data_IF_349929967271
#
_entry.id   IF_349929967271
#
_cell.length_a   1.000
_cell.length_b   1.000
_cell.length_c   1.000
_cell.angle_alpha   90.00
_cell.angle_beta   90.00
_cell.angle_gamma   90.00
#
_symmetry.space_group_name_H-M   'P 1'
#
loop_
_entity.id
_entity.type
_entity.pdbx_description
1 polymer ?
#
# COMPACT_ATOMS: atom_id res chain seq x y z
N UNK A 1 -32.66 -46.10 -1.50
CA UNK A 1 -31.83 -45.50 -2.03
C UNK A 1 -31.14 -43.83 -1.71
N UNK A 2 -32.67 -43.17 -1.50
CA UNK A 2 -32.54 -41.81 -0.76
C UNK A 2 -32.05 -41.20 0.47
N UNK A 3 -32.47 -42.70 1.40
CA UNK A 3 -31.87 -42.11 2.91
C UNK A 3 -30.46 -42.32 3.03
N UNK A 4 -29.59 -43.35 2.12
CA UNK A 4 -28.24 -43.62 2.22
C UNK A 4 -27.73 -41.98 1.17
N UNK A 5 -27.91 -41.71 0.58
CA UNK A 5 -27.87 -39.98 -0.01
C UNK A 5 -27.97 -38.94 0.96
N UNK A 6 -29.23 -39.12 1.64
CA UNK A 6 -29.21 -38.12 2.80
C UNK A 6 -28.28 -38.00 3.88
N UNK A 7 -27.44 -39.29 4.45
CA UNK A 7 -26.74 -39.43 5.36
C UNK A 7 -25.31 -39.10 4.67
N UNK A 8 -25.21 -39.22 3.60
CA UNK A 8 -23.64 -38.34 2.84
C UNK A 8 -23.94 -36.92 2.82
N UNK A 9 -24.82 -36.52 2.09
CA UNK A 9 -25.45 -35.20 2.42
C UNK A 9 -25.44 -34.78 3.75
N UNK A 10 -25.34 -35.34 4.48
CA UNK A 10 -25.90 -34.76 6.49
C UNK A 10 -24.31 -34.60 6.70
N UNK A 11 -23.59 -35.69 6.73
CA UNK A 11 -21.79 -35.71 6.56
C UNK A 11 -21.33 -34.81 6.04
N UNK A 12 -21.47 -34.97 4.72
CA UNK A 12 -21.15 -33.69 3.94
C UNK A 12 -20.97 -32.11 4.83
N UNK A 13 -22.72 -31.12 4.88
CA UNK A 13 -23.01 -30.35 5.83
C UNK A 13 -21.90 -30.29 7.69
N UNK A 14 -22.55 -31.75 7.41
CA UNK A 14 -21.52 -31.27 9.00
C UNK A 14 -19.98 -31.26 8.89
N UNK A 15 -19.16 -31.43 7.80
CA UNK A 15 -18.31 -31.42 7.54
C UNK A 15 -17.91 -30.26 7.53
N UNK A 16 -18.44 -29.53 6.51
CA UNK A 16 -18.78 -27.66 6.33
C UNK A 16 -18.18 -26.97 7.35
N UNK A 17 -19.86 -27.11 8.24
CA UNK A 17 -19.44 -26.78 9.52
C UNK A 17 -18.52 -27.30 10.71
N UNK A 18 -17.64 -27.80 10.93
CA UNK A 18 -17.03 -28.52 11.44
C UNK A 18 -16.02 -27.50 10.91
N UNK A 19 -15.47 -27.72 9.49
CA UNK A 19 -14.12 -26.88 8.68
C UNK A 19 -14.65 -25.06 9.17
N UNK A 20 -15.20 -24.69 8.75
CA UNK A 20 -16.51 -23.23 9.06
C UNK A 20 -15.86 -22.57 10.36
N UNK A 21 -16.19 -23.76 11.25
CA UNK A 21 -15.89 -23.52 13.10
C UNK A 21 -14.15 -23.76 13.06
N UNK A 22 -13.41 -24.31 12.63
CA UNK A 22 -12.21 -24.96 12.56
C UNK A 22 -11.79 -23.60 11.99
N UNK A 23 -11.61 -22.81 10.66
CA UNK A 23 -10.99 -21.82 10.30
C UNK A 23 -11.45 -20.52 11.62
N UNK A 24 -13.00 -20.56 11.91
CA UNK A 24 -13.48 -19.27 12.94
C UNK A 24 -12.38 -19.63 14.11
N UNK A 25 -11.99 -20.35 14.40
CA UNK A 25 -11.29 -20.73 15.85
C UNK A 25 -10.02 -20.42 15.63
N UNK A 26 -9.44 -21.14 14.69
CA UNK A 26 -7.83 -21.27 14.36
C UNK A 26 -7.05 -20.96 12.50
N UNK A 27 -8.27 -20.11 11.91
CA UNK A 27 -8.18 -19.61 10.75
C UNK A 27 -6.27 -18.59 10.72
N UNK A 28 -6.48 -18.09 11.59
CA UNK A 28 -5.25 -17.08 11.65
C UNK A 28 -3.73 -18.09 12.03
N UNK A 29 -3.86 -18.77 12.94
CA UNK A 29 -2.94 -19.93 12.93
C UNK A 29 -2.94 -20.99 12.07
N UNK A 30 -4.10 -21.18 11.12
CA UNK A 30 -3.46 -22.07 9.78
C UNK A 30 -2.81 -20.99 8.78
N UNK A 31 -3.31 -19.56 8.61
CA UNK A 31 -2.65 -18.87 7.76
C UNK A 31 -1.50 -18.73 8.31
N UNK A 32 -0.92 -18.83 9.40
CA UNK A 32 0.56 -17.99 9.93
C UNK A 32 1.05 -19.62 9.24
N UNK A 33 0.56 -21.04 9.49
CA UNK A 33 1.16 -22.00 9.52
C UNK A 33 1.48 -22.47 8.00
N UNK A 34 0.59 -21.39 6.97
CA UNK A 34 0.97 -22.25 5.39
C UNK A 34 1.67 -20.86 5.40
N UNK A 35 2.13 -19.34 5.46
CA UNK A 35 2.68 -18.35 4.84
C UNK A 35 4.12 -18.13 5.30
N UNK A 36 3.68 -18.01 6.64
CA UNK A 36 5.13 -17.80 7.75
C UNK A 36 6.37 -19.13 7.32
N UNK A 37 7.48 -18.51 6.08
CA UNK A 37 8.50 -19.27 6.18
C UNK A 37 8.87 -20.02 7.14
N UNK A 38 9.54 -21.27 7.03
CA UNK A 38 9.93 -22.11 8.14
C UNK A 38 11.63 -22.21 8.77
N UNK A 39 12.17 -21.57 7.41
CA UNK A 39 13.55 -21.47 7.28
C UNK A 39 14.09 -20.80 8.14
N UNK A 40 15.34 -21.15 8.65
CA UNK A 40 16.14 -19.80 9.61
C UNK A 40 15.89 -18.72 7.99
N UNK A 41 15.81 -17.61 8.65
CA UNK A 41 16.58 -16.35 8.21
C UNK A 41 18.37 -16.49 7.77
N UNK A 42 18.75 -16.27 6.76
CA UNK A 42 19.71 -15.80 5.91
C UNK A 42 19.97 -14.41 5.80
N UNK A 43 21.19 -14.13 6.11
CA UNK A 43 21.80 -12.62 5.76
C UNK A 43 21.33 -12.63 4.38
N UNK A 44 20.80 -11.47 4.00
CA UNK A 44 20.80 -11.06 2.24
C UNK A 44 22.29 -10.55 1.82
N UNK A 45 22.80 -11.01 0.80
CA UNK A 45 24.05 -10.16 0.47
C UNK A 45 23.46 -8.89 0.05
N UNK A 46 23.91 -7.62 0.18
CA UNK A 46 23.97 -6.42 -0.50
C UNK A 46 23.85 -6.50 -2.28
N UNK A 47 22.64 -5.72 -2.81
CA UNK A 47 23.15 -5.19 -3.93
C UNK A 47 24.41 -4.83 -4.42
N UNK A 48 25.32 -4.70 -5.72
CA UNK A 48 26.18 -4.16 -6.52
C UNK A 48 25.69 -2.30 -6.11
N UNK A 49 26.49 -1.77 -5.63
CA UNK A 49 26.37 -0.40 -5.54
C UNK A 49 25.72 0.19 -6.65
N UNK A 50 26.02 -0.10 -7.60
CA UNK A 50 25.29 0.36 -9.41
C UNK A 50 24.03 -0.53 -9.78
N UNK A 51 23.49 -1.29 -8.78
CA UNK A 51 22.38 -2.13 -9.01
C UNK A 51 21.33 -1.33 -10.15
N UNK A 52 20.59 -0.33 -9.55
CA UNK A 52 19.50 -0.05 -9.88
C UNK A 52 20.27 1.58 -11.16
N UNK A 53 21.24 1.29 -11.55
CA UNK A 53 21.80 2.12 -12.85
C UNK A 53 21.34 1.42 -14.22
N UNK A 54 20.58 -0.37 -14.11
CA UNK A 54 20.14 -1.14 -14.92
C UNK A 54 18.57 -0.59 -15.15
N UNK A 55 18.03 0.00 -15.74
CA UNK A 55 16.23 -0.34 -16.16
C UNK A 55 15.50 -1.52 -15.68
N UNK A 56 16.41 -2.72 -15.78
CA UNK A 56 15.62 -3.85 -15.85
C UNK A 56 15.13 -4.07 -13.89
N UNK A 57 15.79 -3.23 -13.12
CA UNK A 57 15.62 -2.96 -11.75
C UNK A 57 14.75 -2.44 -11.46
N UNK A 58 13.56 -1.87 -12.22
CA UNK A 58 12.49 -1.12 -12.52
C UNK A 58 11.76 -1.58 -13.05
N UNK A 59 10.64 -1.61 -12.01
CA UNK A 59 9.29 -2.06 -12.71
C UNK A 59 8.57 -0.87 -13.99
N UNK A 60 8.95 0.58 -13.44
CA UNK A 60 8.32 1.78 -14.10
C UNK A 60 9.59 2.62 -14.19
N UNK A 61 9.69 3.51 -14.90
CA UNK A 61 10.93 4.05 -14.88
C UNK A 61 10.79 5.15 -16.41
N UNK A 62 10.80 5.94 -16.58
CA UNK A 62 10.55 7.45 -17.35
C UNK A 62 10.96 6.57 -18.67
N UNK A 63 12.47 5.92 -18.77
CA UNK A 63 12.66 5.49 -20.54
C UNK A 63 12.41 4.14 -20.34
N UNK A 64 11.39 3.55 -19.47
CA UNK A 64 10.66 2.18 -19.86
C UNK A 64 9.39 2.41 -20.61
N UNK A 65 9.09 2.44 -22.10
CA UNK A 65 7.85 3.40 -23.57
C UNK A 65 6.90 2.19 -22.85
N UNK A 66 7.61 1.32 -23.61
CA UNK A 66 7.22 -0.45 -23.76
C UNK A 66 6.44 -1.00 -22.40
N UNK A 67 5.12 -1.42 -22.36
CA UNK A 67 4.66 -2.54 -21.58
C UNK A 67 4.97 -1.61 -19.87
N UNK A 68 5.13 -0.18 -19.64
CA UNK A 68 5.17 0.08 -18.69
C UNK A 68 3.76 0.59 -17.33
N UNK A 69 3.88 0.05 -17.04
CA UNK A 69 2.14 -0.43 -15.76
C UNK A 69 2.29 0.94 -15.33
N UNK A 70 3.02 1.67 -15.05
CA UNK A 70 2.50 2.99 -14.36
C UNK A 70 2.35 4.36 -15.46
N UNK A 71 2.53 4.11 -16.69
CA UNK A 71 1.95 4.34 -17.87
C UNK A 71 0.17 4.18 -18.10
N UNK A 72 -0.44 3.43 -17.87
CA UNK A 72 -1.60 2.83 -17.88
C UNK A 72 -2.37 4.02 -17.20
N UNK A 73 -3.91 4.49 -18.14
CA UNK A 73 -5.18 4.73 -17.37
C UNK A 73 -6.33 4.24 -17.53
N UNK A 74 -7.18 4.42 -16.82
CA UNK A 74 -8.63 3.65 -17.35
C UNK A 74 -9.23 4.06 -18.36
N UNK A 75 -9.94 3.16 -18.69
CA UNK A 75 -10.90 3.97 -20.13
C UNK A 75 -11.82 5.19 -19.69
N UNK A 76 -11.67 6.12 -20.72
CA UNK A 76 -12.68 7.75 -20.04
C UNK A 76 -11.90 8.42 -19.30
N UNK A 77 -10.50 8.54 -18.52
CA UNK A 77 -9.44 9.31 -18.16
C UNK A 77 -8.56 10.09 -19.54
N UNK A 78 -8.92 11.54 -19.19
CA UNK A 78 -8.31 12.20 -20.59
C UNK A 78 -7.29 13.38 -19.31
N UNK A 79 -6.32 13.31 -19.29
CA UNK A 79 -5.28 14.42 -19.09
C UNK A 79 -4.78 15.26 -19.65
N UNK A 80 -5.15 16.71 -19.33
CA UNK A 80 -4.53 17.67 -20.43
C UNK A 80 -2.43 17.00 -20.33
N UNK A 81 -1.61 16.91 -20.79
CA UNK A 81 -0.35 16.86 -20.48
C UNK A 81 0.16 18.03 -19.46
N UNK A 82 0.95 17.55 -18.16
CA UNK A 82 1.07 18.34 -16.80
C UNK A 82 2.10 19.31 -17.66
N UNK A 83 1.40 20.33 -17.44
CA UNK A 83 2.20 21.33 -17.77
C UNK A 83 4.29 21.65 -16.75
N UNK A 84 3.62 21.35 -15.88
CA UNK A 84 4.87 21.22 -14.48
C UNK A 84 4.66 19.56 -13.96
N UNK A 85 5.64 19.46 -14.24
CA UNK A 85 6.11 17.80 -13.43
C UNK A 85 7.05 17.79 -12.44
N UNK A 86 6.47 16.53 -10.76
CA UNK A 86 6.83 15.98 -10.38
C UNK A 86 7.68 14.70 -10.94
N UNK A 87 8.92 14.34 -10.59
CA UNK A 87 9.39 13.09 -10.40
C UNK A 87 8.68 12.17 -8.69
N UNK A 88 7.84 10.91 -10.08
CA UNK A 88 7.60 10.17 -8.33
C UNK A 88 7.94 8.75 -8.13
N UNK A 89 8.23 8.86 -6.59
CA UNK A 89 8.77 7.53 -6.09
C UNK A 89 7.70 6.61 -5.76
N UNK A 90 7.42 5.38 -6.31
CA UNK A 90 6.14 4.69 -5.68
C UNK A 90 7.12 3.41 -5.06
N UNK A 91 6.93 3.19 -4.13
CA UNK A 91 7.24 1.69 -3.35
C UNK A 91 5.85 0.84 -3.34
N UNK A 92 5.69 -0.07 -3.87
CA UNK A 92 4.83 -0.59 -4.23
C UNK A 92 4.62 -1.94 -3.11
N UNK A 93 2.93 -2.34 -2.56
CA UNK A 93 2.73 -3.44 -1.71
C UNK A 93 3.47 -4.52 -1.99
N UNK A 94 3.22 -5.46 -1.18
CA UNK A 94 3.55 -6.76 -0.85
C UNK A 94 3.20 -7.74 -2.34
N UNK A 95 4.06 -8.13 -3.01
CA UNK A 95 3.75 -9.07 -4.14
C UNK A 95 4.43 -10.32 -4.05
N UNK A 96 4.99 -10.15 -2.96
CA UNK A 96 5.92 -12.32 -2.55
C UNK A 96 4.77 -12.71 -1.60
N UNK A 97 3.67 -13.32 -1.73
CA UNK A 97 2.93 -13.90 -1.41
C UNK A 97 2.94 -15.73 -1.56
N UNK A 98 3.88 -16.68 -1.04
CA UNK A 98 4.39 -17.42 -1.20
C UNK A 98 3.41 -18.87 -0.30
N UNK A 99 3.62 -19.49 -0.44
CA UNK A 99 2.82 -20.55 0.70
C UNK A 99 3.80 -21.74 1.24
N UNK A 100 3.50 -22.94 1.80
CA UNK A 100 3.71 -24.02 1.96
C UNK A 100 5.55 -24.25 1.99
N UNK A 101 5.71 -25.00 1.01
CA UNK A 101 7.09 -25.38 1.12
C UNK A 101 7.71 -24.42 -0.11
N UNK A 102 7.18 -23.61 -0.78
CA UNK A 102 7.84 -22.22 -1.45
C UNK A 102 7.73 -20.90 -0.52
N UNK A 103 7.61 -20.96 0.67
CA UNK A 103 7.57 -19.62 1.74
C UNK A 103 8.97 -19.47 2.17
N UNK A 104 9.60 -18.51 1.27
CA UNK A 104 11.32 -18.32 1.92
C UNK A 104 10.87 -16.94 2.79
N UNK A 105 11.87 -16.40 3.20
CA UNK A 105 11.71 -14.76 3.35
C UNK A 105 11.66 -13.30 2.84
N UNK A 106 12.66 -13.94 1.71
CA UNK A 106 12.69 -12.85 0.87
C UNK A 106 12.97 -13.11 -0.99
N UNK A 107 12.04 -12.51 -1.69
CA UNK A 107 11.85 -12.92 -3.14
C UNK A 107 12.96 -12.76 -3.73
N UNK A 108 13.50 -13.59 -4.74
CA UNK A 108 14.53 -13.50 -5.95
C UNK A 108 13.89 -12.28 -6.50
N UNK A 109 14.52 -12.03 -7.27
CA UNK A 109 14.64 -10.49 -7.96
C UNK A 109 13.88 -11.17 -9.43
N UNK A 110 14.39 -12.39 -9.89
CA UNK A 110 13.68 -13.43 -10.97
C UNK A 110 12.52 -14.03 -10.72
N UNK A 111 11.65 -13.72 -9.91
CA UNK A 111 10.67 -14.16 -9.39
C UNK A 111 9.13 -13.97 -10.31
N UNK A 112 8.63 -14.33 -11.41
CA UNK A 112 8.17 -14.38 -12.14
C UNK A 112 6.98 -13.64 -11.52
N UNK A 113 6.11 -14.45 -10.98
CA UNK A 113 4.76 -14.36 -10.20
C UNK A 113 4.31 -13.57 -9.58
N UNK A 114 5.66 -13.42 -8.45
CA UNK A 114 5.56 -11.83 -7.58
C UNK A 114 5.88 -10.35 -8.74
N UNK A 115 6.76 -10.40 -9.68
CA UNK A 115 7.07 -9.12 -10.55
C UNK A 115 5.33 -9.54 -11.21
N UNK A 116 4.82 -10.09 -11.64
CA UNK A 116 3.78 -10.24 -12.67
C UNK A 116 2.44 -9.23 -11.54
N UNK A 117 2.75 -9.62 -9.88
CA UNK A 117 1.90 -8.96 -8.76
C UNK A 117 1.92 -7.94 -8.92
N UNK A 118 4.03 -7.50 -8.56
CA UNK A 118 4.11 -5.94 -8.65
C UNK A 118 3.51 -5.11 -9.61
N UNK A 119 4.31 -5.45 -10.87
CA UNK A 119 3.30 -4.77 -12.40
C UNK A 119 1.65 -4.44 -12.04
N UNK A 120 0.94 -5.40 -11.50
CA UNK A 120 -0.51 -5.09 -11.54
C UNK A 120 -0.31 -4.37 -10.47
N UNK A 121 0.11 -4.08 -9.57
CA UNK A 121 0.03 -3.26 -8.10
C UNK A 121 0.13 -1.96 -8.87
N UNK A 122 1.65 -1.65 -9.49
CA UNK A 122 1.94 -0.35 -9.99
C UNK A 122 0.82 -0.29 -10.80
N UNK A 123 0.41 -1.27 -12.08
CA UNK A 123 -0.68 -0.47 -12.91
C UNK A 123 -2.24 0.49 -11.90
N UNK A 124 -2.85 -0.23 -11.22
CA UNK A 124 -3.63 -0.10 -10.47
C UNK A 124 -3.49 0.87 -9.66
N UNK A 125 -2.34 1.09 -8.65
CA UNK A 125 -2.30 2.26 -7.85
C UNK A 125 -1.16 3.39 -8.01
N UNK A 126 0.22 3.06 -8.60
CA UNK A 126 0.88 3.81 -9.09
C UNK A 126 0.37 4.72 -10.04
N UNK A 127 -0.42 4.47 -11.04
CA UNK A 127 -0.90 5.08 -12.35
C UNK A 127 -2.27 6.21 -11.69
N UNK A 128 -2.12 6.55 -10.37
CA UNK A 128 -3.05 7.25 -9.92
C UNK A 128 -1.94 8.54 -9.93
N UNK A 129 -0.85 8.69 -9.61
CA UNK A 129 -0.01 9.91 -10.23
C UNK A 129 0.66 9.95 -11.45
N UNK A 130 0.10 9.43 -11.64
CA UNK A 130 1.01 9.97 -13.79
C UNK A 130 0.32 10.88 -14.26
N UNK A 131 -0.89 11.36 -13.62
CA UNK A 131 -0.87 13.00 -14.30
C UNK A 131 -0.19 14.18 -14.05
N UNK A 132 0.79 14.03 -13.11
CA UNK A 132 1.53 15.02 -12.24
C UNK A 132 2.58 14.86 -12.42
N UNK A 133 3.47 13.71 -12.84
CA UNK A 133 5.02 12.84 -13.13
C UNK A 133 5.36 12.08 -13.76
N UNK A 134 6.76 11.37 -13.87
CA UNK A 134 7.23 10.52 -14.40
C UNK A 134 7.26 9.96 -13.04
N UNK A 135 6.95 8.75 -13.53
CA UNK A 135 7.15 7.43 -12.19
C UNK A 135 7.91 6.23 -12.24
N UNK A 136 8.84 6.43 -11.13
CA UNK A 136 9.33 5.54 -10.80
C UNK A 136 9.22 4.32 -9.63
N UNK A 137 9.28 3.08 -9.85
CA UNK A 137 8.73 2.18 -9.39
C UNK A 137 9.95 0.93 -8.98
N UNK A 138 10.73 0.75 -8.11
CA UNK A 138 11.88 -0.48 -7.95
C UNK A 138 10.98 -1.31 -7.90
N UNK A 139 12.03 -2.60 -8.38
CA UNK A 139 11.97 -4.13 -8.03
C UNK A 139 12.80 -4.21 -6.96
N UNK A 140 12.47 -4.54 -5.91
CA UNK A 140 13.33 -4.94 -4.45
C UNK A 140 12.97 -6.40 -4.31
N UNK A 141 14.13 -6.66 -3.76
CA UNK A 141 13.33 -7.99 -2.55
C UNK A 141 12.48 -8.36 -1.91
N UNK A 142 11.25 -8.05 -1.65
CA UNK A 142 10.50 -8.45 -0.94
C UNK A 142 10.51 -9.16 0.13
N UNK A 143 9.78 -8.63 1.51
CA UNK A 143 9.70 -9.61 2.38
C UNK A 143 8.44 -10.35 2.24
N UNK A 144 8.40 -11.93 2.23
CA UNK A 144 7.40 -12.57 1.99
C UNK A 144 6.19 -12.00 3.11
N UNK A 145 5.08 -12.21 2.74
CA UNK A 145 3.70 -11.76 3.32
C UNK A 145 3.55 -12.19 4.97
N UNK A 146 4.48 -13.18 5.05
CA UNK A 146 4.65 -14.20 6.26
C UNK A 146 5.16 -13.24 7.45
N UNK A 147 6.45 -12.65 7.17
CA UNK A 147 6.97 -11.87 7.93
C UNK A 147 6.00 -10.65 8.36
N UNK A 148 5.11 -10.27 8.03
CA UNK A 148 3.49 -9.44 9.14
C UNK A 148 2.94 -10.30 9.79
N UNK A 149 2.90 -11.95 9.71
CA UNK A 149 2.67 -12.53 10.50
C UNK A 149 2.87 -13.20 11.76
N UNK A 150 4.40 -12.87 11.90
CA UNK A 150 5.12 -13.81 12.78
C UNK A 150 5.84 -12.47 13.66
N UNK A 151 5.70 -12.59 14.95
CA UNK A 151 6.67 -11.68 16.09
C UNK A 151 8.30 -12.23 16.03
N UNK A 152 9.12 -13.21 15.37
CA UNK A 152 9.69 -13.66 15.27
C UNK A 152 11.05 -13.09 14.44
N UNK A 153 12.18 -12.89 15.30
CA UNK A 153 13.21 -11.74 14.59
C UNK A 153 13.32 -11.90 12.94
N UNK A 154 13.27 -13.14 12.39
CA UNK A 154 13.56 -13.19 10.92
C UNK A 154 12.48 -12.35 10.09
N UNK A 155 11.36 -11.70 10.94
CA UNK A 155 10.67 -11.35 9.95
C UNK A 155 11.17 -9.75 10.08
N UNK A 156 11.48 -9.49 10.77
CA UNK A 156 11.68 -8.16 10.97
C UNK A 156 13.21 -7.92 10.09
N UNK A 157 14.08 -8.96 10.59
CA UNK A 157 15.13 -9.35 9.33
C UNK A 157 15.14 -8.94 8.01
N UNK A 158 13.77 -9.64 7.44
CA UNK A 158 13.40 -10.14 6.18
C UNK A 158 12.73 -8.58 5.12
N UNK A 159 12.47 -7.82 6.45
CA UNK A 159 11.72 -6.54 6.17
C UNK A 159 13.10 -5.66 6.04
N UNK A 160 14.13 -5.74 6.84
CA UNK A 160 15.18 -4.60 6.80
C UNK A 160 15.82 -5.42 5.57
N UNK A 161 15.88 -6.44 4.87
CA UNK A 161 16.80 -6.57 4.11
C UNK A 161 16.15 -6.05 2.54
N UNK A 162 14.64 -6.20 2.68
CA UNK A 162 13.89 -5.82 1.37
C UNK A 162 14.36 -4.10 1.58
N UNK A 163 14.29 -3.59 2.88
CA UNK A 163 13.98 -1.78 2.66
C UNK A 163 15.29 -1.39 2.57
N UNK A 164 16.81 -1.99 2.16
CA UNK A 164 18.30 -1.65 1.93
C UNK A 164 17.79 -1.98 0.44
N UNK A 165 17.25 -2.65 -0.25
CA UNK A 165 16.94 -2.49 -2.01
C UNK A 165 16.62 -1.21 -1.74
N UNK A 166 15.03 -0.65 -1.39
CA UNK A 166 14.70 0.00 -1.79
C UNK A 166 15.32 1.37 -1.19
N UNK A 167 15.66 1.84 0.02
CA UNK A 167 17.05 2.99 -0.20
C UNK A 167 18.19 2.73 -0.91
N UNK A 168 18.96 1.88 -1.49
CA UNK A 168 19.20 1.82 -2.32
C UNK A 168 18.88 2.42 -3.73
N UNK A 169 17.62 1.96 -4.25
CA UNK A 169 16.61 2.28 -5.07
C UNK A 169 16.55 3.67 -5.55
N UNK A 170 15.89 4.58 -4.22
CA UNK A 170 15.68 5.60 -3.66
C UNK A 170 16.72 7.06 -4.47
N UNK A 171 18.25 6.43 -3.84
CA UNK A 171 19.59 6.99 -4.16
C UNK A 171 19.88 7.44 -5.35
N UNK A 172 19.10 6.20 -5.85
CA UNK A 172 19.76 6.46 -7.74
C UNK A 172 18.64 7.49 -8.16
N UNK A 173 17.17 7.01 -7.77
CA UNK A 173 15.44 7.83 -7.97
C UNK A 173 16.36 9.40 -8.03
N UNK A 174 16.88 9.72 -6.67
CA UNK A 174 17.34 11.18 -6.17
C UNK A 174 18.94 11.76 -7.54
N UNK A 175 19.59 10.35 -8.14
CA UNK A 175 20.59 10.82 -8.32
C UNK A 175 19.96 11.19 -9.97
N UNK A 176 18.92 10.50 -10.49
CA UNK A 176 17.90 10.60 -11.89
C UNK A 176 17.31 11.89 -11.60
N UNK A 177 17.00 12.12 -10.75
CA UNK A 177 16.06 13.49 -10.43
C UNK A 177 16.51 14.78 -9.62
N UNK A 178 17.31 15.13 -10.38
CA UNK A 178 18.57 15.95 -9.07
C UNK A 178 17.95 17.13 -8.18
N UNK A 179 16.79 17.74 -9.47
CA UNK A 179 16.25 19.36 -9.12
C UNK A 179 14.86 18.63 -9.06
N UNK A 180 13.83 19.54 -8.89
CA UNK A 180 11.92 19.52 -9.30
C UNK A 180 11.31 19.29 -8.12
N UNK A 181 10.18 19.30 -8.07
CA UNK A 181 9.39 18.63 -7.34
C UNK A 181 9.21 16.94 -6.90
N UNK A 182 9.12 16.41 -5.74
CA UNK A 182 9.13 14.95 -5.27
C UNK A 182 7.85 14.84 -5.08
N UNK A 183 7.41 13.65 -5.49
CA UNK A 183 5.77 13.08 -4.92
C UNK A 183 6.54 11.77 -4.40
N UNK A 184 6.33 11.21 -2.99
CA UNK A 184 6.84 9.84 -2.63
C UNK A 184 5.42 9.16 -2.38
N UNK A 185 5.16 7.86 -2.96
CA UNK A 185 3.97 7.44 -2.58
C UNK A 185 4.38 5.61 -2.49
N UNK A 186 3.48 5.15 -1.73
CA UNK A 186 3.30 3.55 -1.46
C UNK A 186 2.05 2.76 -0.90
N UNK A 187 2.25 1.36 -0.44
CA UNK A 187 1.23 0.82 -0.63
C UNK A 187 1.51 -0.05 0.88
N UNK A 188 1.11 -0.50 1.46
CA UNK A 188 1.20 -1.56 2.79
C UNK A 188 2.64 -1.66 3.24
N UNK A 189 3.30 -3.12 2.52
CA UNK A 189 4.78 -2.95 3.19
C UNK A 189 5.81 -1.86 2.25
N UNK A 190 4.95 -1.16 1.00
CA UNK A 190 6.16 -0.01 0.55
C UNK A 190 5.96 1.69 1.46
N UNK A 191 4.70 1.19 2.42
CA UNK A 191 4.27 3.01 2.91
C UNK A 191 5.04 2.39 4.43
N UNK A 192 5.29 0.80 4.79
CA UNK A 192 6.22 0.49 6.05
C UNK A 192 7.89 1.13 5.41
N UNK A 193 8.14 0.78 4.49
CA UNK A 193 9.46 1.21 3.72
C UNK A 193 9.45 2.66 3.56
N UNK A 194 8.78 3.29 3.04
CA UNK A 194 8.33 4.73 3.12
C UNK A 194 8.22 5.42 4.24
N UNK A 195 8.16 5.28 5.31
CA UNK A 195 8.01 5.99 6.59
C UNK A 195 9.44 5.73 6.83
N UNK A 196 10.41 4.66 7.11
CA UNK A 196 11.37 4.55 7.17
C UNK A 196 12.61 5.18 6.64
N UNK A 197 12.40 5.54 5.07
CA UNK A 197 13.17 6.05 4.35
C UNK A 197 12.68 7.70 4.49
N UNK A 198 11.67 8.08 4.70
CA UNK A 198 11.09 9.80 5.21
C UNK A 198 11.98 9.86 6.55
N UNK A 199 12.10 9.01 7.84
CA UNK A 199 12.57 9.16 8.87
C UNK A 199 14.24 9.13 8.71
N UNK A 200 15.18 8.33 7.84
CA UNK A 200 16.52 8.53 8.01
C UNK A 200 17.23 9.00 6.67
N UNK A 201 16.04 9.35 4.95
CA UNK A 201 16.86 9.72 4.43
C UNK A 201 15.81 11.03 3.67
N UNK A 202 15.15 11.78 4.43
CA UNK A 202 14.37 12.97 4.49
C UNK A 202 14.43 13.72 5.52
N UNK A 203 13.70 13.46 6.57
CA UNK A 203 13.70 13.86 7.97
C UNK A 203 14.89 15.08 7.98
N UNK A 204 14.52 16.19 8.02
CA UNK A 204 16.24 17.01 8.27
C UNK A 204 17.27 17.46 7.12
N UNK A 205 17.09 16.57 6.05
CA UNK A 205 17.53 17.13 5.07
C UNK A 205 17.17 17.88 3.51
N UNK A 206 18.25 18.20 2.94
CA UNK A 206 17.40 19.18 1.69
C UNK A 206 16.66 19.07 0.77
N UNK A 207 16.85 17.11 0.80
CA UNK A 207 15.53 16.84 -0.26
C UNK A 207 13.97 17.01 0.45
N UNK A 208 13.78 16.92 1.74
CA UNK A 208 12.46 17.62 2.26
C UNK A 208 11.87 18.83 1.78
N UNK A 209 12.94 19.57 1.45
CA UNK A 209 12.22 21.27 0.42
C UNK A 209 12.12 20.96 -1.02
N UNK A 210 12.17 19.43 -1.47
CA UNK A 210 11.66 19.17 -2.71
C UNK A 210 10.10 18.49 -2.47
N UNK A 211 9.35 18.22 -1.38
CA UNK A 211 8.76 16.79 -1.30
C UNK A 211 7.38 17.77 -1.45
N UNK A 212 6.91 17.62 -2.56
CA UNK A 212 5.51 18.51 -2.48
C UNK A 212 4.26 17.37 -1.67
N UNK A 213 4.69 16.16 -1.60
CA UNK A 213 3.37 15.57 -0.79
C UNK A 213 4.05 14.22 -0.74
N UNK A 214 3.57 13.45 0.49
CA UNK A 214 3.55 12.10 1.01
C UNK A 214 2.40 11.39 0.85
N UNK A 215 2.26 9.86 0.22
CA UNK A 215 1.18 8.78 0.45
C UNK A 215 1.40 7.86 1.16
N UNK A 216 1.18 7.42 1.88
CA UNK A 216 1.55 6.35 3.22
C UNK A 216 0.70 5.23 3.21
N UNK A 217 -0.26 5.17 2.18
CA UNK A 217 -1.25 4.69 2.15
C UNK A 217 -1.14 3.04 2.66
N UNK A 218 -2.09 2.87 3.70
CA UNK A 218 -2.62 1.27 3.78
C UNK A 218 -0.94 0.71 4.94
N UNK A 219 -0.64 1.79 5.68
CA UNK A 219 -0.25 1.39 7.05
C UNK A 219 -0.40 2.63 7.95
N UNK A 220 -0.46 2.40 9.16
CA UNK A 220 -0.61 2.58 10.18
C UNK A 220 0.28 3.75 10.47
N UNK A 221 -0.21 5.27 11.39
CA UNK A 221 0.98 6.00 11.72
C UNK A 221 0.50 6.96 12.82
N UNK A 222 1.08 6.68 14.02
CA UNK A 222 1.16 7.39 14.89
C UNK A 222 1.03 8.79 14.82
N UNK A 223 -0.16 9.78 15.23
CA UNK A 223 0.46 11.41 15.33
C UNK A 223 0.84 11.93 16.32
N UNK A 224 1.37 11.17 17.61
CA UNK A 224 2.05 11.58 18.46
C UNK A 224 3.60 11.05 18.28
N UNK A 225 3.57 9.22 18.59
CA UNK A 225 4.25 8.56 17.92
C UNK A 225 5.53 8.27 17.00
N UNK A 226 4.92 8.41 15.97
CA UNK A 226 5.30 8.76 14.54
C UNK A 226 5.89 9.83 14.10
N UNK A 227 5.11 10.55 13.59
CA UNK A 227 4.69 11.73 12.61
C UNK A 227 5.86 12.45 13.04
N UNK A 228 6.12 12.84 13.70
CA UNK A 228 7.58 14.15 14.17
C UNK A 228 8.48 13.68 14.06
N UNK A 229 8.92 12.64 13.82
CA UNK A 229 10.09 12.08 13.38
C UNK A 229 10.25 11.77 11.81
N UNK A 230 9.36 11.88 11.30
CA UNK A 230 8.98 12.00 9.72
C UNK A 230 9.77 12.99 8.55
N UNK A 231 9.76 14.35 9.20
CA UNK A 231 9.99 15.33 8.93
C UNK A 231 9.30 16.43 8.32
N UNK A 232 8.12 15.86 7.85
CA UNK A 232 6.82 16.56 7.47
C UNK A 232 4.98 16.24 8.17
N UNK A 233 4.96 17.55 8.26
CA UNK A 233 3.27 17.13 9.03
C UNK A 233 2.18 16.58 8.26
N UNK A 234 1.31 15.67 8.89
CA UNK A 234 -0.13 15.60 8.28
C UNK A 234 -0.56 16.16 7.41
N UNK A 235 -1.06 16.33 6.24
CA UNK A 235 -1.72 17.05 5.82
C UNK A 235 -3.39 17.38 6.45
N UNK A 236 -3.89 19.05 6.58
CA UNK A 236 -4.95 19.61 7.33
C UNK A 236 -5.72 19.73 6.29
N UNK A 237 -5.58 20.09 5.01
CA UNK A 237 -6.38 20.49 3.78
C UNK A 237 -5.98 19.97 2.51
N UNK A 238 -6.85 20.30 1.65
CA UNK A 238 -6.53 18.95 0.13
C UNK A 238 -5.48 20.37 -0.57
N UNK A 239 -6.02 21.45 -0.25
CA UNK A 239 -4.46 22.98 -0.89
C UNK A 239 -3.49 23.19 0.05
N UNK A 240 -3.16 21.97 0.58
CA UNK A 240 -1.65 21.59 1.45
C UNK A 240 -0.55 21.25 0.43
N UNK A 241 0.38 21.30 0.36
CA UNK A 241 1.29 20.55 -0.21
C UNK A 241 2.57 20.59 0.74
N UNK A 242 3.43 19.38 0.74
CA UNK A 242 4.51 19.39 1.56
C UNK A 242 3.77 18.91 2.51
N UNK A 243 3.12 17.78 3.09
CA UNK A 243 3.06 16.83 3.61
C UNK A 243 2.72 15.09 3.55
N UNK A 244 1.84 14.98 4.37
CA UNK A 244 1.57 13.32 4.68
C UNK A 244 0.56 12.91 4.59
N UNK A 245 -0.10 12.13 3.91
CA UNK A 245 -1.31 10.96 3.93
C UNK A 245 -1.24 9.83 4.29
N UNK A 246 -2.48 9.74 4.28
CA UNK A 246 -2.61 8.10 5.01
C UNK A 246 -3.98 7.54 5.30
N UNK A 247 -4.50 6.53 5.22
CA UNK A 247 -5.93 5.90 5.37
C UNK A 247 -5.35 4.42 5.29
N UNK A 248 -6.34 3.83 5.96
CA UNK A 248 -6.63 2.10 5.76
C UNK A 248 -7.82 2.07 5.95
N UNK A 249 -8.78 1.23 4.71
CA UNK A 249 -10.21 1.26 4.36
C UNK A 249 -10.52 0.04 4.84
N UNK A 250 -11.59 0.52 5.32
CA UNK A 250 -13.01 -0.86 6.29
C UNK A 250 -14.19 -0.62 6.01
N UNK A 251 -15.19 -1.57 5.94
CA UNK A 251 -16.56 -1.38 5.85
C UNK A 251 -17.32 -1.53 7.03
N UNK A 252 -17.97 -1.41 7.48
CA UNK A 252 -19.30 -1.54 8.24
C UNK A 252 -19.78 -2.88 8.34
N UNK A 253 -19.59 -4.11 9.38
CA UNK A 253 -18.71 -3.55 10.70
C UNK A 253 -17.70 -3.60 10.62
N UNK A 254 -16.31 -3.10 10.66
CA UNK A 254 -15.39 -3.09 10.64
C UNK A 254 -14.49 -3.75 12.15
N UNK A 255 -13.54 -4.72 11.43
CA UNK A 255 -12.73 -5.27 12.84
C UNK A 255 -11.58 -4.96 12.48
N UNK A 256 -10.95 -3.60 13.09
CA UNK A 256 -9.38 -3.63 12.81
C UNK A 256 -8.43 -3.98 13.71
N UNK A 257 -9.38 -4.84 14.81
CA UNK A 257 -8.07 -5.31 16.23
C UNK A 257 -7.07 -5.87 15.85
N UNK A 258 -6.81 -6.82 15.27
CA UNK A 258 -5.45 -7.43 14.66
C UNK A 258 -4.10 -6.62 13.94
N UNK A 259 -4.42 -5.25 13.10
CA UNK A 259 -4.00 -4.65 12.53
C UNK A 259 -3.66 -3.44 13.74
N UNK A 260 -4.28 -3.10 14.72
CA UNK A 260 -4.06 -1.73 15.69
C UNK A 260 -2.99 -2.97 16.65
N UNK A 261 -3.19 -4.46 16.84
CA UNK A 261 -2.57 -4.68 17.87
C UNK A 261 -1.10 -5.22 17.42
N UNK A 262 -0.90 -5.23 16.20
CA UNK A 262 0.01 -5.71 15.46
C UNK A 262 0.94 -4.16 15.37
N UNK A 263 0.35 -3.15 15.19
CA UNK A 263 1.15 -1.62 14.96
C UNK A 263 1.33 -1.50 16.38
N UNK A 264 0.81 -1.62 17.98
CA UNK A 264 0.91 -1.61 19.10
C UNK A 264 2.24 -2.38 19.68
N UNK A 265 2.21 -3.36 19.66
CA UNK A 265 3.55 -4.25 19.33
C UNK A 265 5.17 -3.74 18.88
N UNK A 266 5.09 -3.12 17.34
CA UNK A 266 6.07 -2.34 17.27
C UNK A 266 6.50 -1.28 17.84
N UNK A 267 8.12 -0.94 17.88
CA UNK A 267 8.29 0.25 18.39
C UNK A 267 8.49 1.33 17.52
N UNK A 268 7.70 2.58 17.94
CA UNK A 268 7.69 3.57 17.36
C UNK A 268 8.66 4.24 17.29
N UNK A 269 8.61 5.44 15.96
CA UNK A 269 10.40 6.31 15.56
C UNK A 269 10.75 7.31 16.61
N UNK A 270 9.97 7.74 17.71
CA UNK A 270 10.49 8.45 18.75
C UNK A 270 10.58 7.96 20.19
N UNK A 271 10.40 6.50 20.42
CA UNK A 271 10.44 5.88 21.29
C UNK A 271 9.13 6.05 22.41
N UNK A 272 7.68 6.61 22.43
CA UNK A 272 6.93 6.41 22.46
C UNK A 272 6.27 5.38 22.34
N UNK A 273 5.59 4.55 23.39
CA UNK A 273 4.64 3.62 22.97
C UNK A 273 3.75 3.81 21.48
N UNK A 274 3.17 3.04 20.77
CA UNK A 274 2.21 3.49 20.44
C UNK A 274 0.51 3.38 20.79
N UNK A 275 0.34 2.67 21.92
CA UNK A 275 -0.72 2.46 22.40
C UNK A 275 -1.21 3.17 23.17
N UNK A 276 -2.61 3.58 22.98
CA UNK A 276 -3.05 4.95 23.29
C UNK A 276 -2.74 6.33 22.35
N UNK A 277 -2.00 6.40 21.50
CA UNK A 277 -2.19 7.43 20.59
C UNK A 277 -3.05 7.35 19.19
N UNK A 278 -3.03 8.02 18.81
CA UNK A 278 -3.70 8.45 17.92
C UNK A 278 -3.30 7.96 16.07
N UNK A 279 -4.00 7.09 15.63
CA UNK A 279 -3.67 6.81 13.97
C UNK A 279 -4.50 7.70 13.03
N UNK A 280 -2.99 8.30 12.62
CA UNK A 280 -3.24 9.57 11.11
C UNK A 280 -4.40 8.57 9.88
N UNK A 281 -5.46 9.39 9.88
CA UNK A 281 -6.36 8.75 9.22
C UNK A 281 -6.45 10.47 8.13
N UNK A 282 -6.48 9.98 6.65
CA UNK A 282 -6.85 11.47 5.99
C UNK A 282 -8.12 10.63 5.07
N UNK A 283 -8.83 11.38 4.72
CA UNK A 283 -10.45 10.75 4.13
C UNK A 283 -9.75 11.51 2.65
N UNK A 284 -9.50 10.60 1.96
CA UNK A 284 -9.21 10.69 0.43
C UNK A 284 -9.98 11.56 -0.69
N UNK A 285 -11.10 11.41 -0.52
CA UNK A 285 -12.46 12.15 -1.00
C UNK A 285 -11.82 13.72 -0.56
N UNK A 286 -12.05 13.92 0.52
CA UNK A 286 -11.83 15.65 1.19
C UNK A 286 -10.11 15.87 0.95
N UNK A 287 -9.61 14.94 1.18
CA UNK A 287 -7.92 15.52 0.71
C UNK A 287 -7.52 16.31 2.47
N UNK A 288 -8.18 15.56 3.34
CA UNK A 288 -7.88 16.77 4.63
C UNK A 288 -7.93 15.62 5.96
N UNK A 289 -7.20 15.75 7.15
CA UNK A 289 -7.16 15.01 8.09
C UNK A 289 -8.55 14.94 8.55
N UNK A 290 -8.90 13.34 9.13
CA UNK A 290 -10.01 13.42 9.70
C UNK A 290 -11.48 13.66 8.40
N UNK A 291 -12.55 13.83 9.16
CA UNK A 291 -14.15 13.94 8.29
C UNK A 291 -14.42 13.20 7.84
N UNK A 292 -16.14 13.37 7.18
CA UNK A 292 -16.74 12.73 6.33
C UNK A 292 -16.91 13.25 5.07
N UNK A 293 -17.06 12.39 3.86
CA UNK A 293 -17.61 12.73 2.72
C UNK A 293 -18.58 11.70 2.11
N UNK A 294 -19.69 12.23 1.55
CA UNK A 294 -20.53 11.04 1.19
C UNK A 294 -20.22 10.38 0.25
N UNK A 295 -20.86 9.38 -0.27
CA UNK A 295 -20.78 8.57 -1.63
C UNK A 295 -20.48 9.16 -3.01
N UNK A 296 -21.76 10.04 -2.73
CA UNK A 296 -21.97 11.43 -4.21
C UNK A 296 -20.65 11.98 -4.50
N UNK A 297 -19.73 12.39 -3.21
CA UNK A 297 -18.91 13.33 -3.50
C UNK A 297 -17.33 12.51 -4.05
N UNK A 298 -17.14 11.18 -3.90
CA UNK A 298 -15.50 10.31 -4.52
C UNK A 298 -15.99 10.16 -6.05
N UNK A 299 -15.19 10.87 -6.49
CA UNK A 299 -14.40 11.17 -8.29
C UNK A 299 -14.45 9.73 -9.22
N UNK A 300 -14.63 8.79 -8.31
CA UNK A 300 -14.14 7.25 -8.81
C UNK A 300 -13.23 6.52 -8.58
N UNK A 301 -14.04 5.12 -7.86
CA UNK A 301 -13.53 4.28 -7.55
C UNK A 301 -13.45 3.51 -9.31
N UNK A 302 -11.90 2.56 -8.89
CA UNK A 302 -11.27 1.87 -10.04
C UNK A 302 -12.12 0.56 -10.06
N UNK A 303 -12.56 0.14 -11.02
CA UNK A 303 -13.48 -0.98 -11.23
C UNK A 303 -12.76 -1.91 -12.21
N UNK A 304 -12.09 -2.86 -11.29
CA UNK A 304 -10.84 -4.00 -12.46
C UNK A 304 -11.26 -5.17 -11.70
N UNK A 305 -12.78 -5.54 -11.48
CA UNK A 305 -13.34 -6.80 -11.36
C UNK A 305 -13.53 -8.00 -12.40
N UNK A 306 -13.89 -7.64 -13.43
CA UNK A 306 -14.33 -8.36 -14.82
C UNK A 306 -12.80 -7.82 -15.60
N UNK A 307 -12.17 -8.78 -15.87
CA UNK A 307 -11.07 -8.75 -16.23
C UNK A 307 -11.00 -9.26 -17.92
N UNK A 308 -12.16 -9.15 -18.56
CA UNK A 308 -12.68 -9.28 -19.81
C UNK A 308 -13.30 -7.84 -20.38
N UNK A 309 -13.48 -6.80 -19.25
CA UNK A 309 -14.20 -5.79 -19.41
C UNK A 309 -12.99 -4.57 -19.55
N UNK A 310 -13.35 -3.54 -19.90
CA UNK A 310 -12.31 -2.57 -19.72
C UNK A 310 -12.64 -2.14 -18.11
N UNK A 311 -11.23 -1.99 -17.40
CA UNK A 311 -11.11 -1.14 -16.32
C UNK A 311 -11.58 0.24 -16.73
N UNK A 312 -12.72 0.81 -15.62
CA UNK A 312 -13.72 2.28 -15.50
C UNK A 312 -13.21 2.87 -14.25
N UNK A 313 -13.75 4.04 -14.47
CA UNK A 313 -14.41 4.68 -13.11
C UNK A 313 -15.73 4.77 -12.88
N UNK A 314 -16.19 4.10 -11.57
CA UNK A 314 -17.32 4.09 -11.19
C UNK A 314 -17.22 5.51 -10.20
N UNK A 315 -17.96 6.40 -10.59
CA UNK A 315 -17.77 7.86 -9.56
C UNK A 315 -19.34 6.99 -8.34
N UNK A 316 -19.10 7.70 -7.32
CA UNK A 316 -20.63 8.62 -6.01
C UNK A 316 -20.96 6.51 -5.66
N UNK A 317 -19.98 5.93 -5.78
CA UNK A 317 -20.25 4.82 -5.09
C UNK A 317 -20.20 4.16 -3.62
N UNK A 318 -18.45 4.99 -3.07
CA UNK A 318 -17.96 4.14 -1.96
C UNK A 318 -18.15 5.85 -1.40
N UNK A 319 -18.63 5.68 -0.08
CA UNK A 319 -18.36 7.41 0.88
C UNK A 319 -16.87 7.38 1.66
N UNK A 320 -16.50 8.00 2.50
CA UNK A 320 -15.35 8.08 3.22
C UNK A 320 -15.58 8.60 4.81
N UNK A 321 -15.24 8.18 5.97
CA UNK A 321 -15.24 8.41 6.84
C UNK A 321 -14.14 8.65 7.64
N UNK A 322 -13.30 9.16 8.31
CA UNK A 322 -12.69 8.67 9.51
C UNK A 322 -12.91 8.70 10.59
N UNK A 323 -12.85 7.14 11.29
CA UNK A 323 -13.64 6.49 12.38
C UNK A 323 -12.39 7.19 13.82
N UNK A 324 -12.72 6.81 14.64
CA UNK A 324 -12.06 7.70 16.20
C UNK A 324 -10.90 6.21 16.75
N UNK A 325 -11.09 5.26 15.97
CA UNK A 325 -9.81 4.51 16.15
C UNK A 325 -8.99 4.99 14.69
N UNK A 326 -8.40 5.87 14.01
CA UNK A 326 -7.84 6.35 13.00
C UNK A 326 -7.83 5.10 11.92
N UNK A 327 -9.14 4.52 11.58
CA UNK A 327 -9.10 3.94 10.12
C UNK A 327 -10.20 4.40 9.67
N UNK A 328 -10.15 4.00 7.82
CA UNK A 328 -11.13 4.71 7.40
C UNK A 328 -12.26 4.20 6.98
N UNK A 329 -13.69 4.06 7.22
CA UNK A 329 -14.78 3.87 7.25
C UNK A 329 -15.40 3.87 5.39
N UNK A 330 -15.61 3.22 4.99
CA UNK A 330 -16.53 2.87 3.58
C UNK A 330 -17.62 2.60 3.85
N UNK A 331 -18.38 2.95 4.86
CA UNK A 331 -19.90 2.21 4.95
C UNK A 331 -20.32 0.87 4.65
N UNK A 332 -20.90 0.72 4.04
CA UNK A 332 -21.27 -0.32 3.79
C UNK A 332 -20.55 -1.51 2.30
N UNK A 333 -20.48 -3.17 2.90
CA UNK A 333 -19.74 -3.28 2.05
C UNK A 333 -19.55 -3.36 0.97
N UNK A 334 -18.94 -3.21 -0.10
CA UNK A 334 -18.88 -2.82 -1.73
C UNK A 334 -18.32 -4.07 -1.96
N UNK A 335 -18.97 -4.65 -3.38
CA UNK A 335 -18.30 -5.60 -4.28
C UNK A 335 -17.00 -4.75 -4.70
N UNK A 336 -15.80 -5.62 -4.40
CA UNK A 336 -14.60 -5.08 -5.03
C UNK A 336 -13.88 -6.25 -5.85
N UNK A 337 -14.57 -7.55 -5.58
CA UNK A 337 -13.84 -8.91 -6.08
C UNK A 337 -13.12 -9.72 -5.01
N UNK A 338 -12.29 -10.45 -4.70
CA UNK A 338 -12.34 -11.74 -3.84
C UNK A 338 -10.96 -11.23 -3.00
N UNK A 339 -10.69 -10.16 -2.92
CA UNK A 339 -9.32 -9.87 -2.05
C UNK A 339 -9.48 -9.01 -0.84
N UNK A 340 -11.30 -9.07 -0.21
CA UNK A 340 -11.28 -8.22 0.96
C UNK A 340 -10.66 -9.23 2.36
N UNK A 341 -9.73 -8.81 2.63
CA UNK A 341 -9.36 -9.35 4.52
C UNK A 341 -10.44 -9.47 5.08
N UNK A 342 -10.00 -10.40 5.84
CA UNK A 342 -10.92 -10.54 7.00
C UNK A 342 -11.19 -9.52 7.83
N UNK A 343 -12.62 -9.32 8.82
CA UNK A 343 -12.89 -8.01 9.59
C UNK A 343 -12.96 -6.85 8.47
N UNK A 344 -13.68 -7.30 7.28
CA UNK A 344 -14.23 -6.31 6.67
C UNK A 344 -12.88 -5.11 6.11
N UNK A 345 -11.93 -5.71 6.06
CA UNK A 345 -10.66 -4.86 5.29
C UNK A 345 -10.25 -4.72 4.20
N UNK A 346 -10.19 -3.37 3.35
CA UNK A 346 -10.16 -3.52 2.31
C UNK A 346 -8.87 -3.19 1.71
N UNK A 347 -7.84 -3.11 2.40
CA UNK A 347 -6.13 -2.85 1.96
C UNK A 347 -6.08 -2.96 0.94
N UNK A 348 -6.15 -4.11 0.31
CA UNK A 348 -5.67 -4.47 -0.85
C UNK A 348 -6.07 -3.28 -1.74
N UNK A 349 -7.58 -2.81 -1.59
CA UNK A 349 -8.04 -1.68 -2.48
C UNK A 349 -8.04 -0.30 -1.95
N UNK A 350 -7.34 -0.05 -1.17
CA UNK A 350 -7.16 1.67 -0.83
C UNK A 350 -7.06 2.50 -1.55
N UNK A 351 -6.11 2.08 -2.50
CA UNK A 351 -5.79 2.99 -4.12
C UNK A 351 -7.22 2.79 -4.89
N UNK A 352 -7.91 2.24 -5.18
CA UNK A 352 -9.19 1.20 -5.90
C UNK A 352 -9.87 2.19 -5.81
N UNK A 353 -10.51 2.07 -4.50
CA UNK A 353 -11.83 3.09 -4.18
C UNK A 353 -11.61 4.38 -4.09
N UNK A 354 -10.99 5.01 -4.60
CA UNK A 354 -10.65 6.59 -4.59
C UNK A 354 -9.88 6.46 -5.67
N UNK A 355 -9.60 6.23 -6.47
CA UNK A 355 -8.42 5.80 -7.67
C UNK A 355 -8.53 7.47 -8.21
N UNK A 356 -9.49 8.58 -8.48
CA UNK A 356 -10.03 9.34 -9.30
C UNK A 356 -9.63 10.17 -8.03
N UNK A 357 -9.55 10.43 -6.80
CA UNK A 357 -9.37 11.52 -5.92
C UNK A 357 -8.26 11.49 -5.30
N UNK A 358 -7.38 10.61 -5.54
CA UNK A 358 -6.12 10.63 -5.34
C UNK A 358 -5.33 11.24 -6.19
N UNK A 359 -5.73 10.90 -7.21
CA UNK A 359 -5.05 11.49 -8.74
C UNK A 359 -5.37 13.50 -8.97
N UNK A 360 -6.46 13.56 -8.55
CA UNK A 360 -7.23 14.88 -8.06
C UNK A 360 -6.43 15.40 -6.99
N UNK A 361 -6.37 14.78 -5.93
CA UNK A 361 -5.60 15.47 -4.79
C UNK A 361 -4.09 15.49 -5.10
N UNK A 362 -3.02 14.79 -6.07
CA UNK A 362 -1.90 15.06 -6.30
C UNK A 362 -1.45 15.98 -6.91
N UNK A 363 -2.55 15.92 -8.12
CA UNK A 363 -2.46 17.14 -9.21
C UNK A 363 -2.79 19.00 -8.48
N UNK A 364 -3.49 18.93 -7.18
CA UNK A 364 -3.45 19.88 -6.61
C UNK A 364 -2.59 20.64 -5.90
N UNK A 365 -2.02 19.17 -4.32
CA UNK A 365 -0.48 19.15 -3.93
C UNK A 365 0.40 19.71 -4.63
N UNK A 366 0.83 19.28 -5.93
CA UNK A 366 1.52 19.47 -6.51
C UNK A 366 1.55 20.92 -7.22
N UNK A 367 0.29 21.78 -7.45
CA UNK A 367 0.55 23.08 -7.95
C UNK A 367 0.43 24.01 -7.00
N UNK A 368 0.07 23.55 -5.87
CA UNK A 368 0.32 24.42 -4.61
C UNK A 368 1.67 24.61 -3.96
N UNK A 369 2.70 23.37 -4.49
CA UNK A 369 3.54 23.36 -3.87
C UNK A 369 4.52 24.41 -5.56
N UNK A 370 4.26 24.35 -6.33
CA UNK A 370 4.95 25.58 -7.44
C UNK A 370 4.52 26.18 -7.50
N UNK A 371 3.44 27.13 -6.87
CA UNK A 371 3.57 28.18 -6.56
C UNK A 371 4.14 29.09 -5.19
N UNK A 372 4.88 27.90 -4.46
CA UNK A 372 5.91 29.27 -3.75
C UNK A 372 7.34 28.91 -4.05
#
# INVERSE_FOLDING_TARGET
>A
MARKFLYVVAGLIVLVIAALLAYRIWGMQLIRAVMVPREAFTQIQPLPANAYDDPKMWIARPDVVKDNPALWIPEGVKDAPPTEKAAVFFIHPTSYITTLGDAHWNMRLDDQESLATASRFVKNQASAFNAVGAIWAPRYRQANYGAFLTDKPAGDQSLAAAYRDVAQAFADFLKANPDGPLILAAHSQGSLHLLKLLREQVAGKPVADRIAAVYAVGWPISVEADLPALGLPACARRDQSHCIVSWQSYAEPADPSAVIESFERKPSFTGTPHKGTHMLCTNPITGAFNGAAPAGANRGTLDARDADKPTRLVPGIVPARCDTSGVLMIGEPVDMGPFTLPGNNYHVYDYALFWADVREDAKQRLAVFLKK
#
